data_IF_814920561937
#
_entry.id   IF_814920561937
#
_cell.length_a   1.000
_cell.length_b   1.000
_cell.length_c   1.000
_cell.angle_alpha   90.00
_cell.angle_beta   90.00
_cell.angle_gamma   90.00
#
_symmetry.space_group_name_H-M   'P 1'
#
loop_
_entity.id
_entity.type
_entity.pdbx_description
1 polymer ?
#
# COMPACT_ATOMS: atom_id res chain seq x y z
N UNK A 1 47.27 -29.16 11.33
CA UNK A 1 46.87 -28.73 10.13
C UNK A 1 45.53 -29.34 9.90
N UNK A 2 44.76 -29.87 11.02
CA UNK A 2 43.44 -30.33 10.90
C UNK A 2 42.22 -29.46 11.01
N UNK A 3 42.84 -28.35 12.08
CA UNK A 3 41.73 -27.08 12.25
C UNK A 3 41.73 -26.36 11.31
N UNK A 4 42.92 -25.83 10.80
CA UNK A 4 42.38 -25.11 9.12
C UNK A 4 41.55 -25.66 8.37
N UNK A 5 41.52 -27.26 8.02
CA UNK A 5 40.71 -27.57 6.95
C UNK A 5 39.34 -27.55 7.88
N UNK A 6 39.04 -27.76 9.21
CA UNK A 6 37.85 -27.69 9.97
C UNK A 6 37.11 -26.48 9.48
N UNK A 7 37.63 -25.33 9.72
CA UNK A 7 37.43 -23.68 10.02
C UNK A 7 37.04 -23.49 8.03
N UNK A 8 38.18 -24.40 6.90
CA UNK A 8 37.58 -24.21 5.63
C UNK A 8 36.15 -24.89 5.21
N UNK A 9 36.15 -25.90 5.66
CA UNK A 9 34.93 -26.77 5.76
C UNK A 9 33.67 -25.98 6.21
N UNK A 10 33.58 -25.41 7.77
CA UNK A 10 32.72 -24.87 8.26
C UNK A 10 32.32 -23.40 7.57
N UNK A 11 33.18 -22.79 6.88
CA UNK A 11 33.52 -21.18 5.63
C UNK A 11 32.38 -22.14 4.74
N UNK A 12 32.69 -22.93 4.17
CA UNK A 12 32.01 -23.79 2.94
C UNK A 12 30.67 -23.92 3.29
N UNK A 13 30.29 -24.56 4.36
CA UNK A 13 29.38 -25.06 4.82
C UNK A 13 28.28 -23.82 4.91
N UNK A 14 28.85 -22.90 5.38
CA UNK A 14 28.43 -21.48 5.75
C UNK A 14 27.61 -20.68 4.34
N UNK A 15 28.53 -20.76 3.48
CA UNK A 15 28.43 -20.13 1.93
C UNK A 15 27.17 -21.09 1.01
N UNK A 16 26.87 -22.33 1.50
CA UNK A 16 26.08 -23.29 1.32
C UNK A 16 24.62 -23.23 1.69
N UNK A 17 24.68 -22.55 2.56
CA UNK A 17 22.53 -21.78 2.83
C UNK A 17 23.00 -20.49 2.03
N UNK A 18 22.53 -20.91 0.55
CA UNK A 18 22.24 -20.01 -0.32
C UNK A 18 20.81 -20.12 0.31
N UNK A 19 20.15 -18.60 0.90
CA UNK A 19 18.50 -18.59 0.78
C UNK A 19 18.27 -18.28 -0.48
N UNK A 20 17.58 -19.69 -0.76
CA UNK A 20 16.84 -19.57 -2.06
C UNK A 20 15.90 -18.04 -1.54
N UNK A 21 16.03 -16.91 -2.06
CA UNK A 21 15.27 -15.53 -1.92
C UNK A 21 13.76 -16.10 -2.53
N UNK A 22 13.03 -16.42 -1.77
CA UNK A 22 11.55 -16.84 -1.78
C UNK A 22 11.18 -15.77 -2.67
N UNK A 23 11.43 -15.69 -3.69
CA UNK A 23 10.80 -14.16 -4.72
C UNK A 23 9.17 -14.14 -4.30
N UNK A 24 8.98 -12.83 -3.76
CA UNK A 24 7.36 -12.80 -3.19
C UNK A 24 6.40 -12.94 -4.50
N UNK A 25 5.48 -13.36 -4.64
CA UNK A 25 4.47 -13.65 -5.82
C UNK A 25 3.68 -12.80 -5.87
N UNK A 26 3.41 -11.30 -6.65
CA UNK A 26 2.33 -10.36 -6.76
C UNK A 26 1.62 -10.99 -8.06
N UNK A 27 0.35 -11.51 -7.78
CA UNK A 27 -0.51 -11.62 -8.48
C UNK A 27 -1.17 -9.78 -8.68
N UNK A 28 -1.73 -9.71 -10.04
CA UNK A 28 -1.39 -8.46 -11.01
C UNK A 28 -2.93 -8.21 -11.65
N UNK A 29 -3.58 -6.89 -11.20
CA UNK A 29 -4.96 -6.59 -11.66
C UNK A 29 -4.50 -5.44 -12.84
N UNK A 30 -5.17 -5.16 -13.87
CA UNK A 30 -4.87 -4.37 -15.06
C UNK A 30 -6.00 -3.39 -15.38
N UNK A 31 -6.00 -3.12 -16.62
CA UNK A 31 -7.10 -2.43 -17.80
C UNK A 31 -7.44 -3.52 -18.58
N UNK A 32 -6.54 -5.01 -18.78
CA UNK A 32 -6.97 -6.24 -19.33
C UNK A 32 -8.38 -6.81 -18.29
N UNK A 33 -7.81 -6.30 -16.66
CA UNK A 33 -9.14 -7.09 -16.34
C UNK A 33 -10.37 -5.98 -15.71
N UNK A 34 -10.01 -5.29 -16.17
CA UNK A 34 -11.66 -3.97 -16.13
C UNK A 34 -11.07 -2.89 -15.48
N UNK A 35 -10.10 -2.43 -14.92
CA UNK A 35 -9.70 -1.33 -14.58
C UNK A 35 -9.62 -0.25 -15.52
N UNK A 36 -10.44 0.96 -14.88
CA UNK A 36 -10.58 2.37 -15.75
C UNK A 36 -8.57 2.88 -16.27
N UNK A 37 -8.14 2.84 -15.66
CA UNK A 37 -6.69 3.24 -15.28
C UNK A 37 -5.48 2.55 -14.74
N UNK A 38 -4.53 2.72 -15.09
CA UNK A 38 -3.40 2.08 -14.40
C UNK A 38 -3.00 2.32 -13.33
N UNK A 39 -3.11 3.81 -13.36
CA UNK A 39 -3.00 4.44 -12.00
C UNK A 39 -3.67 4.56 -10.86
N UNK A 40 -3.26 4.03 -9.94
CA UNK A 40 -4.02 3.76 -8.62
C UNK A 40 -3.59 4.36 -7.28
N UNK A 41 -4.39 5.42 -6.77
CA UNK A 41 -3.96 6.24 -5.96
C UNK A 41 -4.45 6.26 -4.31
N UNK A 42 -5.77 5.34 -4.27
CA UNK A 42 -6.39 5.18 -3.06
C UNK A 42 -7.04 3.17 -3.28
N UNK A 43 -6.88 2.87 -2.24
CA UNK A 43 -7.37 1.73 -1.57
C UNK A 43 -8.04 2.03 -0.53
N UNK A 44 -9.29 1.11 -0.54
CA UNK A 44 -10.36 0.78 0.23
C UNK A 44 -11.41 -0.18 0.27
N UNK A 45 -11.37 -1.00 1.04
CA UNK A 45 -12.08 -2.30 1.11
C UNK A 45 -13.42 -2.08 2.02
N UNK A 46 -14.84 -2.30 0.99
CA UNK A 46 -15.91 -1.87 2.14
C UNK A 46 -16.39 -3.14 2.97
N UNK A 47 -17.89 -3.05 3.60
CA UNK A 47 -18.17 -4.12 4.70
C UNK A 47 -18.39 -5.31 3.55
N UNK A 48 -18.63 -5.79 2.28
CA UNK A 48 -19.31 -6.80 1.60
C UNK A 48 -17.81 -7.68 1.02
N UNK A 49 -17.00 -6.87 1.38
CA UNK A 49 -15.18 -7.40 1.13
C UNK A 49 -14.83 -6.60 -0.64
N UNK A 50 -15.93 -5.62 -1.02
CA UNK A 50 -15.45 -5.37 -2.14
C UNK A 50 -14.33 -4.71 -2.12
N UNK A 51 -12.98 -4.12 -3.02
CA UNK A 51 -11.90 -3.21 -3.07
C UNK A 51 -12.75 -2.32 -3.92
N UNK A 52 -12.25 -1.34 -3.50
CA UNK A 52 -12.40 0.19 -4.13
C UNK A 52 -10.78 0.83 -4.65
N UNK A 53 -10.85 1.16 -5.86
CA UNK A 53 -9.59 1.79 -5.99
C UNK A 53 -9.77 3.09 -6.94
N UNK A 54 -9.01 3.87 -6.06
CA UNK A 54 -9.26 5.51 -6.68
C UNK A 54 -7.98 5.61 -7.69
N UNK A 55 -8.74 6.43 -8.77
CA UNK A 55 -7.92 6.80 -9.93
C UNK A 55 -7.66 7.87 -10.90
N UNK A 56 -7.03 8.30 -11.78
CA UNK A 56 -7.04 9.61 -12.41
C UNK A 56 -8.21 9.71 -13.09
N UNK A 57 -8.97 8.11 -13.55
CA UNK A 57 -10.16 7.65 -14.73
C UNK A 57 -11.38 7.53 -13.48
N UNK A 58 -12.02 8.25 -12.91
CA UNK A 58 -12.53 7.32 -11.85
C UNK A 58 -12.71 6.48 -10.80
N UNK A 59 -13.42 5.60 -10.42
CA UNK A 59 -13.46 4.61 -9.45
C UNK A 59 -13.83 2.67 -9.82
N UNK A 60 -12.81 2.48 -9.87
CA UNK A 60 -12.94 0.73 -9.56
C UNK A 60 -13.14 0.31 -8.49
N UNK A 61 -14.66 -0.71 -8.97
CA UNK A 61 -15.19 -1.36 -7.93
C UNK A 61 -15.28 -2.55 -7.94
N UNK A 62 -13.60 -3.63 -6.92
CA UNK A 62 -14.11 -5.13 -7.65
C UNK A 62 -14.61 -5.99 -6.41
N UNK A 63 -15.04 -6.71 -6.97
CA UNK A 63 -15.67 -7.81 -6.09
C UNK A 63 -14.98 -9.42 -6.25
N UNK A 64 -13.86 -9.15 -6.25
CA UNK A 64 -13.06 -10.96 -6.38
C UNK A 64 -12.98 -11.23 -7.64
N UNK A 65 -14.23 -11.23 -8.49
CA UNK A 65 -14.26 -11.50 -9.91
C UNK A 65 -14.25 -10.67 -11.27
N UNK A 66 -14.78 -9.28 -10.79
CA UNK A 66 -15.10 -8.43 -12.02
C UNK A 66 -14.53 -7.19 -11.57
N UNK A 67 -15.03 -6.08 -12.42
CA UNK A 67 -14.53 -4.41 -11.67
C UNK A 67 -15.59 -3.98 -12.52
N UNK A 68 -16.27 -2.83 -11.55
CA UNK A 68 -17.59 -2.08 -12.21
C UNK A 68 -16.46 -0.99 -12.27
N UNK A 69 -16.47 -0.07 -12.85
CA UNK A 69 -16.42 1.29 -13.17
C UNK A 69 -17.01 2.13 -13.05
N UNK A 70 -17.14 3.21 -12.01
CA UNK A 70 -17.89 4.22 -12.10
C UNK A 70 -17.27 5.74 -12.46
N UNK A 71 -18.05 6.98 -14.03
CA UNK A 71 -17.24 7.88 -13.92
C UNK A 71 -18.39 9.07 -13.79
N UNK A 72 -18.38 10.11 -13.73
CA UNK A 72 -19.01 11.25 -13.65
C UNK A 72 -19.74 11.21 -14.60
N UNK A 73 -21.25 10.86 -14.82
CA UNK A 73 -22.31 10.73 -15.62
C UNK A 73 -23.76 11.83 -15.27
N UNK A 74 -24.71 11.77 -16.40
CA UNK A 74 -26.11 12.12 -15.89
C UNK A 74 -26.43 10.73 -14.72
N UNK A 75 -26.30 9.92 -15.12
CA UNK A 75 -26.68 8.43 -14.03
C UNK A 75 -26.05 8.65 -12.51
N UNK A 76 -25.11 8.82 -13.28
CA UNK A 76 -24.15 8.92 -11.38
C UNK A 76 -24.52 10.20 -10.78
N UNK A 77 -25.63 10.70 -10.79
CA UNK A 77 -25.74 11.97 -9.75
C UNK A 77 -24.55 11.63 -8.51
N UNK A 78 -23.77 12.73 -8.28
CA UNK A 78 -22.96 13.06 -7.02
C UNK A 78 -21.72 12.68 -7.17
N UNK A 79 -21.08 11.57 -8.06
CA UNK A 79 -19.97 11.68 -8.48
C UNK A 79 -19.84 13.00 -9.42
N UNK A 80 -19.11 14.09 -9.33
CA UNK A 80 -18.47 14.91 -9.79
C UNK A 80 -17.50 15.34 -11.07
N UNK A 81 -16.51 14.78 -10.22
CA UNK A 81 -14.98 14.79 -11.18
C UNK A 81 -14.44 13.57 -11.15
N UNK A 82 -13.57 12.76 -12.22
CA UNK A 82 -12.78 10.99 -12.43
C UNK A 82 -11.87 11.79 -11.47
N UNK A 83 -11.10 12.53 -11.16
CA UNK A 83 -9.87 12.33 -10.64
C UNK A 83 -9.88 11.87 -8.67
N UNK A 84 -10.02 10.46 -8.62
CA UNK A 84 -10.31 10.19 -7.09
C UNK A 84 -8.92 10.17 -5.71
N UNK A 85 -8.92 10.88 -5.15
CA UNK A 85 -7.99 11.51 -4.68
C UNK A 85 -7.74 10.78 -3.10
N UNK A 86 -8.32 10.48 -2.54
CA UNK A 86 -8.69 9.37 -1.04
C UNK A 86 -10.24 8.72 -1.41
N UNK A 87 -10.16 7.25 -0.79
CA UNK A 87 -11.47 6.59 -0.07
C UNK A 87 -10.97 6.57 1.06
N UNK A 88 -12.22 6.45 1.86
CA UNK A 88 -12.44 5.71 3.19
C UNK A 88 -13.64 5.03 3.77
N UNK A 89 -14.45 4.59 4.71
CA UNK A 89 -15.35 4.26 4.54
C UNK A 89 -15.60 3.87 6.32
N UNK A 90 -16.82 3.65 6.28
CA UNK A 90 -17.09 2.98 7.94
C UNK A 90 -17.84 1.70 8.23
N UNK A 91 -17.47 0.83 7.16
CA UNK A 91 -17.41 -0.51 7.16
C UNK A 91 -18.80 -1.03 7.52
N UNK A 92 -20.15 0.40 7.54
CA UNK A 92 -21.07 0.25 7.81
C UNK A 92 -22.16 0.40 6.79
N UNK A 93 -21.54 0.58 5.45
CA UNK A 93 -22.46 0.96 4.14
C UNK A 93 -22.27 2.09 3.65
N UNK A 94 -21.21 2.93 3.78
CA UNK A 94 -21.26 4.50 3.24
C UNK A 94 -19.27 4.09 3.08
N UNK A 95 -19.14 4.36 1.60
CA UNK A 95 -17.81 5.17 1.34
C UNK A 95 -17.64 6.35 1.36
N UNK A 96 -16.48 6.94 1.72
CA UNK A 96 -16.73 8.26 1.33
C UNK A 96 -14.94 8.54 0.29
N UNK A 97 -15.67 9.02 -0.59
CA UNK A 97 -14.92 9.50 -1.47
C UNK A 97 -14.66 11.25 -1.93
N UNK A 98 -13.19 11.19 -1.92
CA UNK A 98 -12.49 12.23 -2.29
C UNK A 98 -12.32 12.56 -3.81
N UNK A 99 -13.40 12.91 -4.41
CA UNK A 99 -13.61 13.61 -5.82
C UNK A 99 -12.55 14.69 -6.09
N UNK A 100 -11.60 14.95 -6.58
CA UNK A 100 -10.44 16.41 -6.22
C UNK A 100 -10.94 17.05 -5.44
N UNK A 101 -11.59 17.70 -5.18
CA UNK A 101 -11.82 18.77 -4.40
C UNK A 101 -13.10 18.47 -3.57
N UNK A 102 -14.08 17.69 -3.88
CA UNK A 102 -15.55 17.27 -3.71
C UNK A 102 -15.13 15.95 -2.68
N UNK A 103 -16.18 16.34 -1.96
CA UNK A 103 -16.23 15.25 -0.87
C UNK A 103 -17.84 14.32 -1.25
N UNK A 104 -17.86 13.05 -1.81
CA UNK A 104 -18.94 12.21 -2.25
C UNK A 104 -19.21 10.84 -1.56
N UNK A 105 -20.14 10.62 -1.28
CA UNK A 105 -20.25 9.17 -0.02
C UNK A 105 -21.14 8.45 -1.31
N UNK A 106 -20.53 7.04 -1.49
CA UNK A 106 -21.57 5.98 -2.09
C UNK A 106 -21.87 5.02 -0.66
N UNK A 107 -23.45 5.05 -0.85
CA UNK A 107 -24.31 3.49 0.19
C UNK A 107 -24.06 2.51 -0.47
N UNK A 108 -23.37 1.23 0.00
CA UNK A 108 -23.11 0.81 -1.04
C UNK A 108 -24.66 -0.75 -0.72
N UNK A 109 -25.59 -0.10 0.03
CA UNK A 109 -26.86 -0.75 0.18
C UNK A 109 -27.55 -0.37 -0.93
N UNK A 110 -27.79 0.84 -1.17
CA UNK A 110 -29.01 1.78 -1.93
C UNK A 110 -28.08 1.56 -3.39
N UNK A 111 -26.94 1.23 -3.60
CA UNK A 111 -25.83 1.61 -4.79
C UNK A 111 -26.18 3.23 -5.17
N UNK A 112 -26.32 4.25 -4.17
CA UNK A 112 -26.38 5.46 -5.01
C UNK A 112 -25.04 6.34 -4.53
N UNK A 113 -24.77 7.44 -5.07
CA UNK A 113 -23.60 8.51 -4.69
C UNK A 113 -24.85 9.83 -4.36
N UNK A 114 -24.23 10.32 -3.36
CA UNK A 114 -24.67 11.40 -3.15
C UNK A 114 -23.47 12.11 -2.42
N UNK A 115 -23.66 13.68 -2.82
CA UNK A 115 -22.51 15.13 -2.69
C UNK A 115 -22.63 15.29 -1.26
N UNK A 116 -21.72 14.89 -0.49
CA UNK A 116 -21.71 15.86 1.21
C UNK A 116 -21.43 16.93 1.45
N UNK A 117 -20.45 17.42 0.12
CA UNK A 117 -19.72 18.71 -0.06
C UNK A 117 -19.21 19.07 -1.23
N UNK A 118 -19.38 20.32 -1.74
CA UNK A 118 -18.45 21.02 -3.00
C UNK A 118 -17.63 22.08 -2.63
N UNK A 119 -16.41 21.49 -3.40
CA UNK A 119 -15.21 22.25 -2.75
C UNK A 119 -14.63 22.25 -1.77
N UNK A 120 -13.15 22.89 -1.78
CA UNK A 120 -12.55 22.86 -0.73
C UNK A 120 -12.17 21.67 0.51
N UNK A 121 -12.26 20.58 -0.17
CA UNK A 121 -11.73 18.89 0.30
C UNK A 121 -10.17 18.80 0.02
N UNK A 122 -9.47 19.21 0.68
CA UNK A 122 -8.14 18.39 0.59
C UNK A 122 -7.37 16.77 0.82
N UNK A 123 -8.35 16.18 1.99
CA UNK A 123 -8.41 14.88 2.19
C UNK A 123 -9.52 14.56 3.33
N UNK A 124 -9.76 13.07 3.07
CA UNK A 124 -10.55 12.70 4.22
C UNK A 124 -10.15 11.55 4.63
N UNK A 125 -10.35 11.34 6.18
CA UNK A 125 -9.39 9.90 7.18
C UNK A 125 -11.13 9.89 7.84
N UNK A 126 -10.97 8.46 7.78
CA UNK A 126 -12.09 7.55 8.82
C UNK A 126 -11.63 6.89 10.36
N UNK A 127 -12.26 7.38 10.88
CA UNK A 127 -11.71 6.27 12.14
C UNK A 127 -12.57 6.53 13.50
N UNK A 128 -12.74 5.75 14.40
CA UNK A 128 -13.52 5.67 15.80
C UNK A 128 -15.33 6.40 15.07
N UNK A 129 -16.14 5.74 13.98
CA UNK A 129 -17.43 6.10 13.80
C UNK A 129 -16.89 7.96 13.50
N UNK A 130 -16.13 8.58 12.95
CA UNK A 130 -15.92 10.01 12.58
C UNK A 130 -15.19 10.27 11.81
N UNK A 131 -15.98 10.67 10.52
CA UNK A 131 -14.87 11.20 9.23
C UNK A 131 -14.83 12.88 9.17
N UNK A 132 -13.35 12.58 9.27
CA UNK A 132 -12.75 14.08 9.52
C UNK A 132 -12.27 14.23 8.06
N UNK A 133 -12.39 15.49 8.12
CA UNK A 133 -12.50 16.16 6.74
C UNK A 133 -11.68 17.83 6.70
N UNK A 134 -10.45 17.70 6.08
CA UNK A 134 -9.36 18.67 5.85
C UNK A 134 -9.70 19.47 4.52
N UNK A 135 -10.33 20.44 5.32
CA UNK A 135 -10.11 21.56 4.19
C UNK A 135 -8.94 22.51 3.85
N UNK A 136 -8.35 23.43 2.93
CA UNK A 136 -7.42 24.30 2.36
C UNK A 136 -7.54 24.91 4.07
N UNK A 137 -7.62 25.13 5.16
CA UNK A 137 -7.09 25.69 6.19
C UNK A 137 -7.98 25.78 7.61
N UNK A 138 -8.63 24.91 6.98
CA UNK A 138 -9.84 24.05 8.34
C UNK A 138 -9.97 22.58 8.67
N UNK A 139 -9.63 22.38 9.60
CA UNK A 139 -10.27 20.66 9.61
C UNK A 139 -11.67 20.59 10.24
N UNK A 140 -12.28 19.67 9.89
CA UNK A 140 -13.89 19.64 9.85
C UNK A 140 -14.13 18.19 10.40
N UNK A 141 -15.57 17.68 10.77
CA UNK A 141 -15.57 16.64 11.17
C UNK A 141 -17.09 15.99 11.21
N UNK A 142 -17.96 15.18 10.89
CA UNK A 142 -18.81 14.62 11.13
C UNK A 142 -18.75 12.82 11.54
N UNK A 143 -19.62 13.28 12.60
CA UNK A 143 -19.90 11.85 13.51
C UNK A 143 -20.89 11.02 12.81
N UNK A 144 -20.65 9.79 12.68
CA UNK A 144 -21.56 8.39 12.04
C UNK A 144 -23.00 8.76 12.67
N UNK A 145 -24.36 9.07 12.18
CA UNK A 145 -25.21 8.96 11.93
C UNK A 145 -25.44 10.65 12.28
N UNK A 146 -24.55 11.45 12.53
CA UNK A 146 -24.97 12.84 12.24
C UNK A 146 -24.72 13.30 10.73
N UNK A 147 -26.13 14.19 10.29
CA UNK A 147 -25.87 15.16 8.99
C UNK A 147 -25.02 15.75 9.12
N UNK A 148 -24.29 16.67 9.92
CA UNK A 148 -23.94 18.04 10.22
C UNK A 148 -22.33 17.54 10.02
N UNK A 149 -21.84 18.26 8.96
CA UNK A 149 -20.22 18.50 8.79
C UNK A 149 -19.75 19.79 10.40
N UNK A 150 -19.08 19.51 11.52
CA UNK A 150 -18.42 20.87 12.44
C UNK A 150 -17.32 20.72 12.00
N UNK A 151 -17.35 22.34 12.16
CA UNK A 151 -15.43 22.84 12.33
C UNK A 151 -14.91 22.35 13.71
N UNK A 152 -13.85 22.13 13.63
CA UNK A 152 -12.98 21.66 14.76
C UNK A 152 -11.96 23.02 14.63
N UNK A 153 -11.13 23.53 14.13
CA UNK A 153 -10.53 24.42 14.01
C UNK A 153 -9.89 25.11 12.69
N UNK A 154 -8.42 25.65 13.03
CA UNK A 154 -8.69 26.34 11.79
C UNK A 154 -7.18 26.36 11.65
N UNK A 155 -6.26 26.49 10.73
CA UNK A 155 -5.13 26.59 10.15
C UNK A 155 -4.27 28.01 9.93
N UNK A 156 -3.08 28.40 10.50
CA UNK A 156 -2.26 29.88 9.93
C UNK A 156 -2.89 29.83 8.43
N UNK A 157 -1.90 28.21 7.75
CA UNK A 157 -1.06 27.93 6.61
C UNK A 157 -2.34 27.26 6.25
N UNK A 158 -2.24 27.48 4.48
CA UNK A 158 -2.87 26.59 3.45
C UNK A 158 -2.69 24.95 3.72
N UNK A 159 -3.20 24.07 3.30
CA UNK A 159 -2.67 22.73 3.17
C UNK A 159 -3.03 22.09 1.78
N UNK A 160 -2.05 21.32 1.16
CA UNK A 160 -2.39 20.99 -0.15
C UNK A 160 -3.49 19.97 0.21
N UNK A 161 -3.59 19.56 -1.57
CA UNK A 161 -4.76 18.85 -1.53
C UNK A 161 -3.65 17.82 -1.63
N UNK A 162 -4.64 16.43 -1.25
CA UNK A 162 -3.88 15.25 -0.49
C UNK A 162 -2.95 15.63 0.89
N UNK A 163 -2.86 16.49 1.49
CA UNK A 163 -2.43 16.30 2.74
C UNK A 163 -2.72 15.38 3.23
N UNK A 164 -1.75 14.48 4.17
CA UNK A 164 -2.34 13.23 4.82
C UNK A 164 -3.38 13.84 6.23
N UNK A 165 -4.19 13.23 6.93
CA UNK A 165 -4.29 12.83 8.18
C UNK A 165 -4.37 11.92 8.90
N UNK A 166 -4.22 11.80 9.61
CA UNK A 166 -3.81 10.62 10.97
C UNK A 166 -4.62 11.17 12.34
N UNK A 167 -5.49 10.05 12.99
CA UNK A 167 -5.99 10.28 14.31
C UNK A 167 -5.44 9.16 14.60
N UNK A 168 -4.54 9.77 15.89
CA UNK A 168 -3.97 8.73 17.06
C UNK A 168 -4.78 8.31 17.94
N UNK A 169 -4.23 7.11 18.84
CA UNK A 169 -5.43 6.66 19.74
C UNK A 169 -5.33 7.48 21.28
N UNK A 170 -4.33 8.52 21.61
CA UNK A 170 -3.33 9.31 22.21
C UNK A 170 -4.35 10.22 22.40
N UNK A 171 -5.50 10.36 21.28
CA UNK A 171 -6.32 11.75 21.51
C UNK A 171 -5.34 13.26 20.61
N UNK A 172 -4.25 12.97 19.46
CA UNK A 172 -4.04 13.81 19.15
C UNK A 172 -4.64 13.42 17.43
N UNK A 173 -4.76 14.68 16.77
CA UNK A 173 -4.61 14.29 15.01
C UNK A 173 -2.90 14.91 14.38
N UNK A 174 -2.88 14.59 13.28
CA UNK A 174 -2.15 14.67 12.91
C UNK A 174 -2.41 15.26 11.35
N UNK A 175 -1.50 16.20 11.02
CA UNK A 175 -1.75 16.67 9.34
C UNK A 175 -0.78 17.00 8.85
N UNK A 176 -0.44 16.90 7.73
CA UNK A 176 0.92 17.08 7.24
C UNK A 176 0.51 18.76 6.13
N UNK A 177 1.52 19.43 6.50
CA UNK A 177 1.38 20.86 5.87
C UNK A 177 2.32 20.99 4.63
N UNK A 178 2.02 22.20 4.03
CA UNK A 178 3.10 22.59 3.19
C UNK A 178 4.74 22.43 3.70
N UNK A 179 5.14 22.65 4.80
CA UNK A 179 6.25 22.31 5.87
C UNK A 179 5.83 22.16 7.18
N UNK A 180 6.59 20.93 6.82
CA UNK A 180 6.21 20.62 8.39
C UNK A 180 4.78 19.39 9.12
N UNK A 181 4.72 19.06 10.13
CA UNK A 181 3.84 18.47 10.53
C UNK A 181 2.88 19.23 11.68
N UNK A 182 1.72 19.21 11.60
CA UNK A 182 0.88 19.89 12.37
C UNK A 182 0.70 18.79 13.54
N UNK A 183 0.39 18.86 15.10
CA UNK A 183 0.18 18.29 15.78
C UNK A 183 -1.02 18.68 16.56
N UNK A 184 -2.30 18.18 16.79
CA UNK A 184 -3.10 19.16 17.36
C UNK A 184 -3.94 18.32 18.16
N UNK A 185 -4.42 18.46 19.32
CA UNK A 185 -5.13 18.26 20.43
C UNK A 185 -6.37 17.85 19.98
N UNK A 186 -7.17 17.01 20.63
CA UNK A 186 -9.10 17.07 20.47
C UNK A 186 -9.54 17.60 21.23
N UNK A 187 -8.69 17.44 21.95
CA UNK A 187 -9.45 17.85 23.58
C UNK A 187 -9.40 19.96 23.80
N UNK A 188 -8.48 20.13 23.20
CA UNK A 188 -7.68 21.63 22.82
C UNK A 188 -7.33 21.91 21.82
N UNK A 189 -8.29 22.00 20.40
CA UNK A 189 -7.72 21.99 19.44
C UNK A 189 -7.06 23.42 18.78
N UNK A 190 -6.92 24.60 19.97
CA UNK A 190 -6.67 25.78 19.63
C UNK A 190 -4.33 25.67 20.23
N UNK A 191 -4.91 24.48 20.69
CA UNK A 191 -3.13 23.80 20.84
C UNK A 191 -2.93 23.31 19.56
N UNK A 192 -2.11 23.96 19.06
CA UNK A 192 -1.23 23.65 17.68
C UNK A 192 0.27 23.50 17.84
N UNK A 193 0.79 22.46 17.86
CA UNK A 193 2.19 22.14 17.73
C UNK A 193 2.98 21.35 16.26
N UNK A 194 3.77 22.51 16.08
CA UNK A 194 4.71 22.00 14.46
C UNK A 194 5.65 21.53 14.53
N UNK A 195 5.78 19.86 14.13
CA UNK A 195 7.09 19.40 13.87
C UNK A 195 7.72 19.00 12.90
N UNK A 196 8.87 18.68 12.87
CA UNK A 196 9.33 18.35 11.56
C UNK A 196 9.42 19.59 10.43
N UNK A 197 10.04 21.01 10.97
CA UNK A 197 10.17 21.68 10.02
C UNK A 197 10.38 21.12 8.56
N UNK A 198 10.17 21.83 7.44
CA UNK A 198 10.84 21.55 6.53
C UNK A 198 10.76 20.59 5.33
N UNK A 199 10.22 19.50 6.06
CA UNK A 199 9.83 18.97 5.52
C UNK A 199 8.24 17.72 5.05
N UNK A 200 8.22 17.76 3.44
CA UNK A 200 7.16 17.24 2.91
C UNK A 200 6.47 16.48 3.04
N UNK A 201 5.71 16.00 3.86
CA UNK A 201 5.25 14.78 4.41
C UNK A 201 3.74 14.18 3.39
N UNK A 202 3.91 12.64 3.01
CA UNK A 202 3.15 12.27 1.84
C UNK A 202 2.24 11.48 2.20
N UNK A 203 2.24 10.52 3.18
CA UNK A 203 1.42 9.99 4.22
C UNK A 203 1.37 10.04 5.64
N UNK A 204 0.80 9.39 6.34
CA UNK A 204 0.95 9.04 7.88
C UNK A 204 0.04 7.86 8.33
N UNK A 205 1.14 6.77 9.08
CA UNK A 205 0.39 5.94 9.57
C UNK A 205 0.45 5.49 10.53
N UNK A 206 -0.32 4.96 12.18
CA UNK A 206 0.42 4.63 13.33
C UNK A 206 0.05 3.15 12.99
N UNK A 207 0.99 2.69 13.85
CA UNK A 207 1.37 1.27 13.76
C UNK A 207 0.25 0.27 15.26
N UNK A 208 0.25 -1.08 15.35
CA UNK A 208 -0.20 -1.13 16.75
C UNK A 208 0.50 -1.23 17.74
N UNK A 209 2.15 -0.80 17.83
CA UNK A 209 2.64 -0.03 19.07
C UNK A 209 2.86 1.62 19.41
N UNK A 210 1.70 1.77 18.32
CA UNK A 210 0.85 3.23 19.05
C UNK A 210 2.46 4.45 17.97
N UNK A 211 3.42 3.53 17.51
CA UNK A 211 4.59 4.68 16.70
C UNK A 211 3.64 5.48 15.26
N UNK A 212 3.87 6.68 15.24
CA UNK A 212 3.56 7.49 13.69
C UNK A 212 4.43 7.23 12.78
N UNK A 213 4.33 6.55 11.71
CA UNK A 213 5.14 6.66 11.13
C UNK A 213 4.50 7.89 9.72
N UNK A 214 5.96 8.51 9.77
CA UNK A 214 5.68 9.74 8.83
C UNK A 214 6.72 9.94 7.87
N UNK A 215 5.69 9.34 6.73
CA UNK A 215 6.03 8.93 5.20
C UNK A 215 6.76 10.60 4.64
N UNK A 216 7.72 10.67 3.89
CA UNK A 216 8.30 11.69 3.19
C UNK A 216 8.55 12.14 1.85
N UNK A 217 8.40 13.20 1.36
CA UNK A 217 9.17 13.16 0.05
C UNK A 217 10.88 13.53 0.28
N UNK A 218 11.77 12.54 -0.60
CA UNK A 218 12.84 12.93 -0.20
C UNK A 218 13.63 12.72 0.81
N UNK A 219 13.12 12.71 1.66
CA UNK A 219 13.60 12.61 3.67
C UNK A 219 13.72 10.98 3.80
N UNK A 220 13.11 10.15 3.16
CA UNK A 220 12.72 8.97 4.04
C UNK A 220 11.37 8.91 4.69
N UNK A 221 11.42 7.57 6.01
CA UNK A 221 10.46 7.52 7.00
C UNK A 221 11.27 7.98 8.07
N UNK A 222 9.87 8.90 9.16
CA UNK A 222 10.40 9.32 10.65
C UNK A 222 9.54 8.22 10.93
N UNK A 223 9.93 8.18 12.32
CA UNK A 223 9.04 7.23 13.05
C UNK A 223 8.99 8.01 14.57
N UNK A 224 7.95 8.64 14.91
CA UNK A 224 7.88 9.12 16.18
C UNK A 224 7.10 8.06 16.90
N UNK A 225 7.91 8.20 18.40
CA UNK A 225 7.73 7.01 19.08
C UNK A 225 6.32 7.75 20.41
N UNK A 226 5.70 6.79 21.26
CA UNK A 226 4.67 7.47 22.36
C UNK A 226 5.68 8.25 22.86
N UNK A 227 6.75 7.85 23.57
CA UNK A 227 7.56 8.48 24.03
C UNK A 227 8.37 9.94 23.86
N UNK A 228 7.72 10.05 22.37
CA UNK A 228 8.22 11.58 21.64
C UNK A 228 9.62 11.14 21.18
N UNK A 229 10.12 10.00 21.23
CA UNK A 229 11.36 10.25 20.75
C UNK A 229 11.20 10.11 18.73
N UNK A 230 12.06 10.03 18.01
CA UNK A 230 12.35 10.19 16.65
C UNK A 230 12.98 9.61 15.77
N UNK A 231 12.81 8.66 14.90
CA UNK A 231 13.99 8.30 14.20
C UNK A 231 13.65 8.44 13.03
N UNK A 232 14.77 8.23 11.93
CA UNK A 232 14.86 8.64 10.94
C UNK A 232 15.32 7.45 9.59
N UNK A 233 14.43 6.75 9.08
CA UNK A 233 15.08 5.38 8.30
C UNK A 233 15.07 6.60 6.63
N UNK A 234 16.40 5.99 6.06
CA UNK A 234 16.53 6.44 5.01
C UNK A 234 17.31 5.46 4.10
N UNK A 235 17.39 5.58 2.13
CA UNK A 235 18.05 5.00 1.76
C UNK A 235 19.55 5.14 1.90
N UNK A 236 20.60 4.07 2.13
CA UNK A 236 22.01 4.24 2.20
C UNK A 236 21.86 3.06 0.77
N UNK A 237 22.86 3.88 -0.22
CA UNK A 237 23.31 3.41 -1.22
C UNK A 237 24.04 2.04 -1.45
N UNK A 238 25.16 2.14 -0.50
CA UNK A 238 26.28 0.95 -0.65
C UNK A 238 25.48 -0.44 0.89
N UNK A 239 24.18 -0.38 1.71
CA UNK A 239 23.39 -0.63 2.51
C UNK A 239 22.12 -1.31 1.80
N UNK A 240 22.18 -2.58 1.30
CA UNK A 240 21.21 -3.45 1.09
C UNK A 240 19.93 -3.10 2.01
N UNK A 241 20.36 -3.25 3.37
CA UNK A 241 19.66 -3.32 4.44
C UNK A 241 18.64 -2.12 4.98
N UNK A 242 18.45 -1.14 4.18
CA UNK A 242 17.81 0.20 3.88
C UNK A 242 16.47 0.04 3.11
N UNK A 243 15.56 1.27 2.92
CA UNK A 243 15.22 1.69 2.06
C UNK A 243 15.53 2.02 0.57
N UNK A 244 14.41 1.41 -0.49
CA UNK A 244 14.86 1.24 -1.67
C UNK A 244 15.31 2.61 -2.27
N UNK A 245 14.38 3.91 -1.44
CA UNK A 245 14.34 5.18 -1.97
C UNK A 245 13.73 5.69 -0.54
N UNK A 246 14.09 7.45 -0.85
CA UNK A 246 13.63 8.02 -0.10
C UNK A 246 12.54 9.11 -0.46
N UNK A 247 11.99 8.99 -1.02
CA UNK A 247 10.69 9.64 -1.42
C UNK A 247 9.56 8.07 -1.27
N UNK A 248 8.88 8.20 -0.05
CA UNK A 248 7.85 7.41 0.41
C UNK A 248 6.95 8.07 0.26
N UNK A 249 5.77 7.33 0.46
CA UNK A 249 4.17 7.81 -0.41
C UNK A 249 3.47 7.02 0.80
N UNK A 250 3.46 5.82 1.05
CA UNK A 250 2.69 5.09 2.14
C UNK A 250 3.02 4.01 2.76
N UNK A 251 2.51 4.12 3.80
CA UNK A 251 2.90 2.81 4.90
C UNK A 251 1.43 2.20 5.27
N UNK A 252 1.99 0.71 5.69
CA UNK A 252 0.86 0.11 6.13
C UNK A 252 1.53 -1.08 6.84
N UNK A 253 0.78 -1.70 8.29
CA UNK A 253 1.68 -2.97 9.09
C UNK A 253 0.86 -4.11 8.67
N UNK A 254 1.38 -5.12 8.76
CA UNK A 254 0.92 -6.96 7.83
C UNK A 254 0.26 -7.08 9.78
N UNK A 255 -0.22 -8.32 9.29
CA UNK A 255 -0.84 -9.12 10.31
C UNK A 255 0.21 -9.79 11.30
N UNK A 256 1.40 -10.06 10.97
CA UNK A 256 2.97 -10.22 10.95
C UNK A 256 3.75 -9.20 12.17
N UNK A 257 3.34 -7.69 11.94
CA UNK A 257 3.61 -7.01 12.22
C UNK A 257 4.95 -6.21 12.07
N UNK A 258 4.87 -6.45 10.29
CA UNK A 258 5.99 -5.79 9.65
C UNK A 258 5.87 -4.39 9.28
N UNK A 259 6.29 -3.61 9.37
CA UNK A 259 6.14 -2.35 8.28
C UNK A 259 6.23 -2.37 6.67
N UNK A 260 5.23 -2.18 6.12
CA UNK A 260 5.19 -2.05 4.58
C UNK A 260 5.23 -0.49 3.95
N UNK A 261 6.40 -0.23 2.99
CA UNK A 261 6.70 1.01 2.67
C UNK A 261 6.57 1.00 1.18
N UNK A 262 5.88 1.87 0.09
CA UNK A 262 5.83 2.26 -1.03
C UNK A 262 6.58 3.76 -0.79
N UNK A 263 7.60 3.08 -1.73
CA UNK A 263 8.21 4.10 -2.68
C UNK A 263 7.86 4.64 -4.02
N UNK A 264 9.18 5.39 -4.38
CA UNK A 264 8.95 6.20 -5.96
C UNK A 264 9.38 4.81 -6.51
N UNK A 265 10.67 4.57 -5.87
CA UNK A 265 11.32 3.09 -6.16
C UNK A 265 11.40 1.95 -5.64
N UNK A 266 9.97 1.17 -5.71
CA UNK A 266 10.24 -0.14 -4.94
C UNK A 266 9.13 -0.25 -3.86
N UNK A 267 8.53 -1.29 -3.50
CA UNK A 267 8.07 -1.81 -2.13
C UNK A 267 8.87 -2.34 -1.23
N UNK A 268 9.24 -2.05 -0.18
CA UNK A 268 9.74 -2.38 1.16
C UNK A 268 9.28 -2.60 2.30
N UNK A 269 9.59 -4.11 2.75
CA UNK A 269 8.71 -4.49 3.95
C UNK A 269 9.85 -4.66 5.23
N UNK A 270 9.72 -3.93 6.56
CA UNK A 270 10.91 -3.74 7.35
C UNK A 270 10.32 -4.48 8.60
N UNK A 271 10.82 -5.32 9.24
CA UNK A 271 10.96 -6.48 10.34
C UNK A 271 11.59 -5.59 11.53
N UNK A 272 10.26 -4.90 12.39
CA UNK A 272 11.27 -4.27 13.69
C UNK A 272 11.64 -4.99 14.79
N UNK A 273 11.77 -6.36 14.98
CA UNK A 273 11.76 -7.09 15.67
C UNK A 273 13.57 -7.37 15.22
N UNK A 274 13.76 -7.45 14.15
CA UNK A 274 14.94 -7.82 13.55
C UNK A 274 15.78 -6.90 12.99
N UNK A 275 14.85 -5.36 12.75
CA UNK A 275 15.36 -4.30 12.10
C UNK A 275 16.08 -4.64 10.57
N UNK A 276 15.50 -5.62 9.44
CA UNK A 276 15.69 -6.19 8.40
C UNK A 276 14.58 -5.63 7.23
N UNK A 277 15.25 -5.00 6.10
CA UNK A 277 14.78 -4.60 5.25
C UNK A 277 14.48 -5.14 4.08
N UNK A 278 13.62 -5.29 3.44
CA UNK A 278 13.56 -6.65 1.94
C UNK A 278 12.92 -5.42 1.13
N UNK A 279 13.34 -5.73 0.02
CA UNK A 279 13.32 -4.31 -1.03
C UNK A 279 12.38 -4.94 -2.21
N UNK A 280 11.53 -5.21 -2.96
CA UNK A 280 10.71 -5.86 -3.91
C UNK A 280 10.91 -4.40 -4.72
N UNK A 281 11.15 -4.89 -6.17
CA UNK A 281 11.16 -4.25 -7.96
C UNK A 281 10.24 -4.75 -8.76
N UNK A 282 9.90 -4.04 -9.75
CA UNK A 282 9.40 -4.42 -10.76
C UNK A 282 10.85 -5.17 -11.83
N UNK A 283 10.83 -6.60 -12.26
CA UNK A 283 12.07 -6.71 -12.85
C UNK A 283 10.98 -7.94 -14.02
N UNK A 284 11.67 -7.19 -15.39
CA UNK A 284 11.02 -7.38 -16.74
C UNK A 284 11.49 -9.27 -17.09
N UNK A 285 12.00 -9.95 -16.28
CA UNK A 285 11.85 -11.13 -16.85
C UNK A 285 11.59 -12.17 -16.19
N UNK A 286 10.49 -11.91 -14.76
CA UNK A 286 10.31 -12.13 -13.58
C UNK A 286 8.34 -11.56 -13.73
N UNK A 287 7.68 -12.96 -14.31
CA UNK A 287 6.10 -12.20 -14.64
C UNK A 287 5.51 -12.29 -13.80
N UNK A 288 5.65 -12.75 -12.10
CA UNK A 288 5.41 -12.40 -10.75
C UNK A 288 5.82 -11.39 -9.78
N UNK A 289 7.14 -10.45 -9.97
CA UNK A 289 7.21 -9.49 -9.98
C UNK A 289 6.37 -8.33 -9.73
N UNK A 290 6.73 -7.22 -8.66
CA UNK A 290 6.28 -5.82 -8.98
C UNK A 290 5.18 -5.66 -10.03
N UNK A 291 4.15 -5.23 -10.75
CA UNK A 291 3.81 -4.79 -12.11
C UNK A 291 4.23 -3.29 -12.47
N UNK A 292 5.21 -2.84 -11.33
CA UNK A 292 5.37 -1.29 -11.96
C UNK A 292 6.54 -0.99 -10.02
N UNK A 293 7.16 -0.74 -10.04
CA UNK A 293 8.28 -0.41 -9.36
C UNK A 293 8.13 1.59 -8.23
N UNK A 294 7.30 2.20 -8.96
CA UNK A 294 6.52 3.15 -8.27
C UNK A 294 5.04 2.94 -7.55
N UNK A 295 5.40 3.25 -6.16
CA UNK A 295 4.04 2.49 -5.34
C UNK A 295 3.15 3.84 -5.16
N UNK A 296 2.18 3.70 -5.42
CA UNK A 296 1.15 4.77 -4.51
C UNK A 296 0.52 4.64 -3.58
N UNK A 297 -0.53 3.61 -3.50
CA UNK A 297 -0.86 3.14 -2.52
C UNK A 297 -0.68 2.06 -1.56
N UNK A 298 -1.13 1.63 -0.85
CA UNK A 298 -1.00 0.80 0.17
C UNK A 298 -2.16 0.36 0.69
N UNK A 299 -2.82 -1.02 0.99
CA UNK A 299 -4.34 -1.30 1.70
C UNK A 299 -4.11 -2.57 2.21
N UNK A 300 -4.17 -3.14 2.97
CA UNK A 300 -4.55 -4.26 4.11
C UNK A 300 -5.72 -4.44 4.07
N UNK A 301 -6.38 -5.67 3.25
CA UNK A 301 -7.81 -6.12 3.36
C UNK A 301 -7.92 -7.46 4.56
N UNK A 302 -8.92 -7.45 5.21
CA UNK A 302 -9.73 -7.61 5.97
C UNK A 302 -9.23 -9.52 6.29
N UNK A 303 -8.45 -10.32 5.17
CA UNK A 303 -8.29 -11.72 5.33
C UNK A 303 -6.48 -11.28 5.51
N UNK A 304 -6.28 -9.98 5.44
CA UNK A 304 -4.52 -9.72 5.64
C UNK A 304 -3.64 -9.92 4.29
N UNK A 305 -4.37 -10.34 3.12
CA UNK A 305 -3.50 -9.86 1.96
C UNK A 305 -3.02 -7.69 1.82
N UNK A 306 -2.12 -7.60 1.04
CA UNK A 306 -1.85 -6.56 0.96
C UNK A 306 -1.98 -6.25 -0.54
N UNK A 307 -2.57 -4.72 -0.71
CA UNK A 307 -3.57 -4.43 -1.59
C UNK A 307 -1.98 -3.23 -2.53
N UNK A 308 -1.30 -3.21 -3.61
CA UNK A 308 -0.92 -2.20 -3.52
C UNK A 308 -0.71 -1.29 -5.21
N UNK A 309 -1.33 -0.46 -4.56
CA UNK A 309 -1.55 0.47 -6.17
C UNK A 309 -0.35 1.20 -6.93
N UNK A 310 -0.38 1.06 -7.76
CA UNK A 310 0.86 1.77 -8.56
C UNK A 310 0.56 2.39 -9.96
N UNK A 311 1.75 3.41 -9.80
CA UNK A 311 1.89 4.40 -11.19
C UNK A 311 1.90 4.16 -12.39
N UNK A 312 2.21 3.19 -12.55
CA UNK A 312 1.69 2.89 -14.69
C UNK A 312 1.00 0.82 -14.51
N UNK A 313 1.35 0.24 -13.27
CA UNK A 313 0.91 -1.25 -13.08
C UNK A 313 -0.24 -1.71 -13.24
N UNK A 314 -1.23 -1.29 -12.39
CA UNK A 314 -2.68 -1.36 -11.92
C UNK A 314 -2.40 -1.72 -10.23
N UNK A 315 -2.84 -2.54 -10.55
CA UNK A 315 -2.81 -3.26 -8.67
C UNK A 315 -2.52 -4.55 -8.61
N UNK A 316 -1.48 -4.52 -7.36
CA UNK A 316 -0.52 -5.76 -7.07
C UNK A 316 -0.94 -6.65 -6.15
N UNK A 317 -1.49 -7.83 -5.77
CA UNK A 317 -2.21 -7.95 -4.47
C UNK A 317 -1.00 -9.63 -4.01
N UNK A 318 -0.52 -9.02 -3.19
CA UNK A 318 0.54 -10.04 -1.92
C UNK A 318 -0.47 -10.93 -1.21
N UNK A 319 0.08 -11.61 -0.34
CA UNK A 319 -0.15 -12.61 1.08
C UNK A 319 0.61 -12.61 1.59
N UNK A 320 1.03 -12.47 2.60
CA UNK A 320 2.30 -12.48 3.58
C UNK A 320 2.27 -13.48 3.99
N UNK A 321 1.06 -14.47 4.26
CA UNK A 321 0.55 -15.75 4.64
C UNK A 321 0.78 -17.25 4.01
N UNK A 322 0.95 -16.61 2.38
CA UNK A 322 0.87 -17.37 1.38
C UNK A 322 2.83 -18.05 0.67
N UNK A 323 3.08 -17.29 1.38
CA UNK A 323 5.02 -17.26 1.60
C UNK A 323 5.91 -18.21 1.76
N UNK A 324 4.96 -19.67 1.84
CA UNK A 324 5.44 -20.95 2.41
C UNK A 324 5.08 -21.39 0.71
N UNK A 325 4.19 -21.13 -0.68
CA UNK A 325 4.21 -21.55 -1.70
C UNK A 325 5.30 -21.41 -2.81
N UNK A 326 6.14 -22.32 -3.14
CA UNK A 326 6.99 -22.06 -4.46
C UNK A 326 6.04 -21.75 -5.82
N UNK A 327 6.30 -20.97 -6.38
CA UNK A 327 5.86 -21.26 -7.94
C UNK A 327 7.27 -21.51 -8.82
N UNK A 328 6.97 -22.27 -9.96
CA UNK A 328 7.54 -22.47 -10.82
C UNK A 328 7.24 -21.91 -12.21
N UNK A 329 7.84 -21.46 -12.70
CA UNK A 329 7.39 -21.24 -14.58
C UNK A 329 8.33 -21.31 -15.33
N UNK A 330 7.96 -21.58 -16.22
CA UNK A 330 8.45 -21.65 -17.94
C UNK A 330 9.56 -20.05 -17.81
N UNK A 331 10.56 -19.94 -17.70
CA UNK A 331 11.38 -19.02 -17.99
C UNK A 331 12.55 -19.71 -18.25
N UNK A 332 13.13 -18.91 -19.72
CA UNK A 332 14.37 -19.60 -20.23
C UNK A 332 15.52 -19.01 -19.91
N UNK A 333 15.60 -17.61 -19.29
CA UNK A 333 16.69 -16.72 -18.32
C UNK A 333 17.11 -16.80 -16.96
N UNK A 334 15.88 -18.22 -16.52
CA UNK A 334 16.35 -18.71 -14.94
C UNK A 334 16.64 -20.06 -14.91
N UNK A 335 18.11 -19.92 -14.26
CA UNK A 335 18.55 -21.43 -13.47
C UNK A 335 17.58 -21.99 -12.63
N UNK A 336 17.07 -23.51 -12.74
CA UNK A 336 16.21 -24.11 -12.37
C UNK A 336 14.85 -23.48 -12.57
N UNK A 337 14.32 -22.99 -13.81
CA UNK A 337 13.24 -23.06 -14.02
C UNK A 337 12.00 -23.98 -15.06
N UNK A 338 10.72 -23.78 -15.31
CA UNK A 338 10.38 -25.23 -15.89
C UNK A 338 10.90 -24.98 -17.48
N UNK A 339 11.29 -26.05 -18.25
CA UNK A 339 11.04 -26.13 -19.43
C UNK A 339 10.31 -25.68 -20.22
N UNK A 340 9.50 -25.67 -19.62
CA UNK A 340 8.05 -25.86 -20.77
C UNK A 340 6.51 -25.39 -19.77
N UNK A 341 6.04 -24.58 -20.22
CA UNK A 341 4.46 -23.92 -19.12
C UNK A 341 3.61 -25.32 -18.99
N UNK A 342 3.66 -26.47 -19.80
CA UNK A 342 3.24 -27.62 -19.91
C UNK A 342 3.34 -28.48 -18.94
N UNK A 343 3.01 -28.60 -17.90
CA UNK A 343 3.63 -30.08 -16.86
C UNK A 343 2.41 -31.20 -16.76
N UNK A 344 3.06 -32.19 -17.26
CA UNK A 344 2.10 -33.18 -17.34
C UNK A 344 2.73 -34.32 -16.65
N UNK A 345 3.05 -34.96 -15.42
CA UNK A 345 3.42 -36.08 -14.54
C UNK A 345 4.38 -34.61 -13.32
N UNK A 346 4.10 -35.29 -11.88
CA UNK A 346 5.01 -35.15 -11.16
C UNK A 346 5.22 -36.42 -10.46
N UNK A 347 6.30 -36.40 -9.82
CA UNK A 347 6.45 -37.39 -8.91
C UNK A 347 8.17 -37.03 -7.73
N UNK A 348 7.39 -37.36 -6.79
CA UNK A 348 8.72 -37.02 -5.15
C UNK A 348 9.60 -38.09 -5.97
N UNK A 349 11.09 -37.86 -5.19
CA UNK A 349 12.36 -39.06 -4.73
C UNK A 349 12.27 -39.29 -3.51
N UNK A 350 12.67 -40.28 -3.17
CA UNK A 350 13.00 -40.78 -1.72
C UNK A 350 13.98 -39.22 -0.82
N UNK A 351 14.63 -38.57 -1.56
CA UNK A 351 15.29 -36.99 -1.06
C UNK A 351 14.39 -36.41 -0.88
N UNK A 352 12.94 -36.61 -1.03
CA UNK A 352 12.11 -35.26 -1.31
C UNK A 352 12.35 -33.90 -2.69
N UNK A 353 12.53 -34.36 -3.58
CA UNK A 353 12.95 -33.80 -4.97
C UNK A 353 11.84 -34.12 -5.42
N UNK A 354 11.41 -32.97 -6.18
CA UNK A 354 10.44 -32.50 -7.12
C UNK A 354 10.63 -32.63 -8.63
N UNK A 355 10.17 -34.20 -9.16
CA UNK A 355 10.48 -34.29 -10.62
C UNK A 355 9.36 -33.63 -11.31
N UNK A 356 9.85 -33.07 -12.36
CA UNK A 356 8.37 -32.73 -13.20
C UNK A 356 8.41 -33.15 -14.76
N UNK A 357 7.45 -33.26 -15.67
CA UNK A 357 7.89 -33.90 -17.01
C UNK A 357 7.13 -32.81 -17.58
N UNK A 358 7.56 -31.94 -18.75
CA UNK A 358 7.57 -30.84 -19.82
C UNK A 358 7.15 -31.38 -21.27
N UNK A 359 6.47 -31.23 -21.53
CA UNK A 359 6.36 -31.15 -22.91
C UNK A 359 6.82 -30.91 -24.37
N UNK A 360 8.22 -30.42 -23.50
CA UNK A 360 8.89 -29.99 -24.57
C UNK A 360 8.93 -30.66 -26.31
N UNK A 361 8.81 -32.27 -26.33
CA UNK A 361 9.54 -33.21 -27.13
C UNK A 361 9.05 -33.48 -28.04
N UNK A 362 7.55 -33.10 -27.97
CA UNK A 362 5.95 -33.55 -28.92
C UNK A 362 5.66 -32.82 -30.58
N UNK A 363 6.71 -31.78 -30.27
CA UNK A 363 7.07 -30.86 -31.54
C UNK A 363 7.76 -31.09 -32.68
N UNK A 364 9.34 -31.63 -32.03
CA UNK A 364 10.19 -32.37 -32.83
C UNK A 364 10.74 -33.52 -34.20
N UNK A 365 9.11 -33.82 -34.25
CA UNK A 365 8.91 -35.18 -34.99
C UNK A 365 7.85 -34.92 -35.93
N UNK A 366 7.82 -34.28 -36.37
CA UNK A 366 6.40 -33.85 -37.89
C UNK A 366 7.49 -32.98 -38.55
N UNK A 367 8.72 -32.97 -39.51
CA UNK A 367 9.37 -33.14 -40.62
C UNK A 367 9.30 -34.30 -41.47
#
# INVERSE_FOLDING_TARGET
MAIKKILLVASFLLLLLSTHANTAYFKHLSVQDGLSQVNIISIYQDETGALWFGSFEGINRYNGQSVTVFHPSQDNIGLTENEIMAICGNKKGNVYIQALHDLVCYNTRTQQFHKLRANNVSNIYYKNDTLWIAGRNKLEFRVEGDSTIRLLTTFKENIRVSSPICCTDDGYIYIGMNKGLLRIDRTQPERQHSLLPDIKVQSLYQDSQKNLWICTSRQGVYRLAPDGSILNFRNLPDNTNSLSNNDVRCAIEDDLGNLWFGTFYGLNKYNPSTQVWENHVHQNNISHSLSHSSIFALYKDTQGGIWIGTYFGGVNYYNPTDDHTSYYEANPDMPHALSFPVVGKMQEDAEHNLWTVSYTHLRAQET
#
